data_IF_847981041089
#
_entry.id   IF_847981041089
#
_cell.length_a   1.000
_cell.length_b   1.000
_cell.length_c   1.000
_cell.angle_alpha   90.00
_cell.angle_beta   90.00
_cell.angle_gamma   90.00
#
_symmetry.space_group_name_H-M   'P 1'
#
loop_
_entity.id
_entity.type
_entity.pdbx_description
1 polymer ?
#
# COMPACT_ATOMS: atom_id res chain seq x y z
N UNK A 1 -9.76 -5.45 13.13
CA UNK A 1 -10.73 -5.85 13.80
C UNK A 1 -9.91 -7.77 14.19
N UNK A 2 -10.45 -8.40 13.41
CA UNK A 2 -9.62 -10.21 13.37
C UNK A 2 -8.44 -9.51 14.27
N UNK A 3 -7.21 -9.59 13.46
CA UNK A 3 -6.13 -9.77 14.48
C UNK A 3 -5.70 -9.19 15.59
N UNK A 4 -6.60 -8.60 16.43
CA UNK A 4 -6.42 -7.64 17.60
C UNK A 4 -7.43 -8.61 18.50
N UNK A 5 -8.65 -9.45 18.20
CA UNK A 5 -9.56 -9.92 18.88
C UNK A 5 -8.72 -11.56 19.03
N UNK A 6 -8.52 -12.29 17.84
CA UNK A 6 -7.62 -13.37 17.89
C UNK A 6 -6.60 -13.37 19.29
N UNK A 7 -6.31 -12.37 19.73
CA UNK A 7 -4.55 -12.24 20.21
C UNK A 7 -5.29 -12.12 21.89
N UNK A 8 -6.85 -11.94 21.89
CA UNK A 8 -7.07 -12.03 23.15
C UNK A 8 -8.29 -13.02 23.92
N UNK A 9 -8.80 -13.35 22.54
CA UNK A 9 -9.71 -14.74 23.05
C UNK A 9 -9.16 -15.89 23.28
N UNK A 10 -9.78 -16.93 23.77
CA UNK A 10 -9.44 -18.10 23.72
C UNK A 10 -9.64 -19.12 23.04
N UNK A 11 -10.69 -18.34 21.99
CA UNK A 11 -11.18 -19.36 20.65
C UNK A 11 -12.08 -18.04 20.28
N UNK A 12 -11.51 -17.87 18.42
CA UNK A 12 -12.06 -17.50 17.67
C UNK A 12 -12.57 -18.37 16.23
N UNK A 13 -13.93 -18.18 16.10
CA UNK A 13 -14.10 -18.71 14.34
C UNK A 13 -14.87 -17.43 13.83
N UNK A 14 -14.51 -17.86 13.18
CA UNK A 14 -14.74 -16.47 11.70
C UNK A 14 -15.70 -17.02 11.03
N UNK A 15 -17.39 -16.66 10.83
CA UNK A 15 -17.82 -16.98 9.91
C UNK A 15 -17.93 -16.10 8.45
N UNK A 16 -16.71 -16.52 7.67
CA UNK A 16 -16.79 -15.83 6.63
C UNK A 16 -17.38 -16.68 5.20
N UNK A 17 -18.33 -15.34 4.38
CA UNK A 17 -19.09 -16.06 3.38
C UNK A 17 -18.46 -16.27 1.94
N UNK A 18 -17.92 -14.84 1.85
CA UNK A 18 -16.97 -14.85 0.51
C UNK A 18 -15.42 -14.39 0.96
N UNK A 19 -14.35 -14.89 0.57
CA UNK A 19 -13.35 -14.05 1.10
C UNK A 19 -12.78 -13.18 0.04
N UNK A 20 -12.32 -12.29 0.61
CA UNK A 20 -11.80 -10.70 -0.04
C UNK A 20 -10.32 -10.94 -0.04
N UNK A 21 -9.08 -10.54 -1.20
CA UNK A 21 -7.84 -9.75 -1.27
C UNK A 21 -7.26 -8.93 -0.21
N UNK A 22 -6.49 -9.32 0.13
CA UNK A 22 -6.02 -8.33 1.59
C UNK A 22 -4.11 -8.09 1.27
N UNK A 23 -4.09 -6.82 1.03
CA UNK A 23 -2.31 -6.38 1.00
C UNK A 23 -1.72 -6.07 2.46
N UNK A 24 -0.47 -6.47 2.79
CA UNK A 24 -0.06 -5.67 4.34
C UNK A 24 -0.04 -4.47 4.08
N UNK A 25 -0.83 -3.53 5.44
CA UNK A 25 -0.20 -2.38 5.55
C UNK A 25 0.88 -2.14 5.73
N UNK A 26 2.35 -3.20 6.22
CA UNK A 26 3.19 -2.08 6.52
C UNK A 26 3.36 -1.12 7.91
N UNK A 27 2.42 -0.86 8.19
CA UNK A 27 2.29 0.25 9.41
C UNK A 27 3.49 -0.26 10.21
N UNK A 28 4.39 1.33 10.96
CA UNK A 28 5.15 1.38 11.28
C UNK A 28 5.51 2.66 11.51
N UNK A 29 6.05 3.11 13.07
CA UNK A 29 6.52 4.73 13.34
C UNK A 29 7.26 5.12 12.06
N UNK A 30 6.22 6.45 12.22
CA UNK A 30 7.17 7.64 10.75
C UNK A 30 8.49 7.50 11.76
N UNK A 31 9.51 7.55 10.82
CA UNK A 31 10.83 8.27 10.97
C UNK A 31 10.49 9.94 10.82
N UNK A 32 11.17 10.66 12.02
CA UNK A 32 10.90 12.42 12.04
C UNK A 32 11.85 12.48 11.06
N UNK A 33 13.12 11.87 10.65
CA UNK A 33 13.54 12.51 8.81
C UNK A 33 12.87 12.39 7.95
N UNK A 34 12.16 11.39 7.54
CA UNK A 34 11.19 11.55 6.64
C UNK A 34 10.24 12.18 6.81
N UNK A 35 9.45 12.59 8.12
CA UNK A 35 8.35 13.26 8.38
C UNK A 35 8.96 14.55 8.04
N UNK A 36 10.17 15.29 8.28
CA UNK A 36 10.37 16.82 8.66
C UNK A 36 10.72 16.98 6.68
N UNK A 37 11.15 15.69 6.03
CA UNK A 37 11.28 16.26 4.51
C UNK A 37 9.91 16.31 4.14
N UNK A 38 9.14 15.27 4.02
CA UNK A 38 7.96 15.22 3.54
C UNK A 38 7.14 16.28 4.10
N UNK A 39 7.07 17.36 5.04
CA UNK A 39 6.12 18.73 5.41
C UNK A 39 7.10 19.72 4.56
N UNK A 40 8.62 19.72 4.67
CA UNK A 40 9.07 20.52 4.00
C UNK A 40 8.91 20.69 2.65
N UNK A 41 8.63 19.33 1.64
CA UNK A 41 7.82 19.29 0.53
C UNK A 41 6.38 19.53 -0.19
N UNK A 42 5.46 19.84 1.20
CA UNK A 42 3.87 19.54 1.10
C UNK A 42 3.38 20.58 -0.63
N UNK A 43 3.79 21.56 -0.41
CA UNK A 43 3.05 22.60 -1.41
C UNK A 43 3.64 21.52 -2.72
N UNK A 44 4.65 21.06 -3.37
CA UNK A 44 5.00 20.49 -4.57
C UNK A 44 4.35 18.45 -4.28
N UNK A 45 4.15 18.14 -3.15
CA UNK A 45 3.64 16.78 -3.02
C UNK A 45 1.88 17.01 -3.47
N UNK A 46 1.13 18.26 -2.73
CA UNK A 46 -0.33 18.28 -2.96
C UNK A 46 -0.32 18.47 -4.83
N UNK A 47 0.62 19.20 -5.35
CA UNK A 47 0.34 19.48 -6.42
C UNK A 47 0.78 18.09 -7.51
N UNK A 48 1.64 17.47 -7.33
CA UNK A 48 1.57 15.76 -7.66
C UNK A 48 0.77 15.19 -6.96
N UNK A 49 0.11 15.20 -6.10
CA UNK A 49 -1.14 14.31 -5.59
C UNK A 49 -2.46 14.60 -6.85
N UNK A 50 -2.77 16.11 -7.35
CA UNK A 50 -3.86 16.14 -8.17
C UNK A 50 -3.70 15.81 -9.53
N UNK A 51 -2.53 15.61 -10.08
CA UNK A 51 -2.37 14.89 -11.02
C UNK A 51 -2.19 13.17 -11.06
N UNK A 52 -2.47 12.44 -9.98
CA UNK A 52 -2.66 11.18 -9.86
C UNK A 52 -3.94 11.11 -10.15
N UNK A 53 -4.23 9.66 -10.39
CA UNK A 53 -6.01 9.25 -10.29
C UNK A 53 -6.59 9.31 -9.00
N UNK A 54 -5.81 8.69 -7.90
CA UNK A 54 -6.53 8.61 -6.55
C UNK A 54 -6.01 9.54 -5.84
N UNK A 55 -5.59 10.74 -6.31
CA UNK A 55 -5.28 11.67 -5.13
C UNK A 55 -3.80 11.91 -3.80
N UNK A 56 -2.73 10.61 -4.46
CA UNK A 56 -2.23 10.30 -3.56
C UNK A 56 -0.75 10.69 -4.41
N UNK A 57 0.18 11.18 -3.67
CA UNK A 57 1.57 11.72 -4.39
C UNK A 57 2.52 10.50 -4.53
N UNK A 58 2.96 9.80 -5.60
CA UNK A 58 4.25 9.41 -5.78
C UNK A 58 3.58 7.81 -5.58
N UNK A 59 2.23 8.29 -6.66
CA UNK A 59 1.42 7.33 -7.39
C UNK A 59 1.08 7.44 -8.84
N UNK A 60 2.39 7.57 -9.49
CA UNK A 60 1.96 8.10 -11.54
C UNK A 60 1.28 7.27 -11.92
N UNK A 61 0.45 7.68 -13.04
CA UNK A 61 -0.06 6.42 -13.90
C UNK A 61 1.00 5.43 -14.19
N UNK A 62 0.27 4.24 -14.11
CA UNK A 62 0.81 3.13 -15.18
C UNK A 62 0.91 3.12 -16.74
N UNK A 63 2.73 3.07 -16.91
CA UNK A 63 2.78 3.30 -18.48
C UNK A 63 3.06 2.43 -19.26
N UNK A 64 3.08 1.14 -18.53
CA UNK A 64 2.76 -0.30 -19.32
C UNK A 64 1.98 -1.12 -19.28
N UNK A 65 1.23 -1.85 -19.76
CA UNK A 65 -0.06 -3.08 -19.30
C UNK A 65 0.83 -3.75 -19.02
N UNK A 66 0.42 -4.65 -17.54
CA UNK A 66 0.30 -5.86 -17.20
C UNK A 66 0.37 -6.73 -17.94
N UNK A 67 -0.30 -7.17 -18.96
CA UNK A 67 -0.20 -8.14 -19.88
C UNK A 67 0.59 -8.55 -20.81
N UNK A 68 1.47 -7.03 -20.96
CA UNK A 68 2.46 -6.68 -21.95
C UNK A 68 4.08 -7.04 -20.97
N UNK A 69 4.16 -7.16 -20.27
CA UNK A 69 4.99 -7.40 -19.61
C UNK A 69 5.47 -8.95 -19.66
N UNK A 70 6.64 -9.13 -19.44
CA UNK A 70 7.57 -10.69 -19.30
C UNK A 70 6.50 -11.05 -17.58
N UNK A 71 6.06 -12.10 -17.80
CA UNK A 71 6.24 -12.51 -16.48
C UNK A 71 7.43 -12.65 -14.74
N UNK A 72 8.39 -12.46 -15.56
CA UNK A 72 9.60 -12.07 -14.30
C UNK A 72 9.24 -10.72 -14.06
N UNK A 73 9.56 -9.71 -15.38
CA UNK A 73 9.07 -8.28 -15.16
C UNK A 73 8.03 -7.91 -14.08
N UNK A 74 6.77 -8.34 -14.16
CA UNK A 74 5.05 -8.64 -13.73
C UNK A 74 5.49 -8.83 -12.07
N UNK A 75 6.19 -10.24 -11.72
CA UNK A 75 6.47 -10.90 -10.50
C UNK A 75 7.04 -9.75 -9.77
N UNK A 76 8.29 -9.52 -10.33
CA UNK A 76 9.73 -8.10 -9.86
C UNK A 76 8.40 -7.36 -9.40
N UNK A 77 7.57 -6.70 -10.44
CA UNK A 77 7.06 -5.17 -10.08
C UNK A 77 5.88 -5.33 -8.78
N UNK A 78 5.05 -6.43 -9.02
CA UNK A 78 3.98 -7.12 -7.77
C UNK A 78 4.91 -7.26 -6.23
N UNK A 79 6.41 -8.06 -6.10
CA UNK A 79 6.94 -7.73 -5.08
C UNK A 79 7.36 -6.88 -4.77
N UNK A 80 7.62 -5.70 -5.77
CA UNK A 80 8.32 -4.57 -5.09
C UNK A 80 6.92 -3.91 -4.66
N UNK A 81 6.19 -4.07 -4.98
CA UNK A 81 4.78 -2.99 -4.43
C UNK A 81 4.36 -3.94 -2.96
N UNK A 82 4.23 -4.98 -2.69
CA UNK A 82 3.70 -6.15 -1.92
C UNK A 82 4.83 -5.47 -0.81
N UNK A 83 6.14 -5.21 -0.70
CA UNK A 83 7.01 -4.46 0.08
C UNK A 83 6.54 -3.52 0.55
N UNK A 84 6.06 -2.80 -0.55
CA UNK A 84 5.46 -1.20 0.10
C UNK A 84 4.25 -1.25 0.70
N UNK A 85 4.00 -2.20 0.48
CA UNK A 85 2.23 -2.37 1.30
C UNK A 85 1.29 -1.64 0.41
N UNK A 86 -0.26 -2.06 1.10
CA UNK A 86 -1.32 -1.05 0.52
C UNK A 86 -1.18 0.12 0.38
N UNK A 87 -1.93 0.55 -0.69
CA UNK A 87 -2.21 2.42 -0.36
C UNK A 87 -3.27 2.97 0.84
#
# INVERSE_FOLDING_TARGET
MMPHIARQAKHLTVFQRTANFSLPARNAPLNPEKEQKHKAEYSERRKAAYDTPFGIAGFPPPTKSALEATEEERLKSYEAKWQEGAV
#
